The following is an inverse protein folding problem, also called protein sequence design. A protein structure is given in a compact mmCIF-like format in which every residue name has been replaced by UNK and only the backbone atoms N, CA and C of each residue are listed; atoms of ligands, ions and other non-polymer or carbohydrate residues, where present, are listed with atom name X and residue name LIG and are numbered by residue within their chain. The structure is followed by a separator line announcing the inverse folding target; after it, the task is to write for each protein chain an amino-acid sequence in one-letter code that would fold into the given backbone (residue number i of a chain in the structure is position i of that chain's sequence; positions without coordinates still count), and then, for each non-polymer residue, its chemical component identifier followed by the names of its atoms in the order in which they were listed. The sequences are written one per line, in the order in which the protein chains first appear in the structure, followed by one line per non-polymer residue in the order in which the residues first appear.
data_IF_169117535383
#
_entry.id   IF_169117535383
#
_cell.length_a   1.000
_cell.length_b   1.000
_cell.length_c   1.000
_cell.angle_alpha   90.00
_cell.angle_beta   90.00
_cell.angle_gamma   90.00
#
_symmetry.space_group_name_H-M   'P 1'
#
loop_
_entity.id
_entity.type
_entity.pdbx_description
1 polymer ?
#
# COMPACT_ATOMS: atom_id res chain seq x y z
N UNK A 1 13.33 -18.54 8.40
CA UNK A 1 13.65 -17.40 8.56
C UNK A 1 12.63 -16.41 8.90
N UNK A 2 12.95 -15.50 9.71
CA UNK A 2 12.13 -14.65 10.71
C UNK A 2 11.59 -13.40 9.73
N UNK A 3 10.34 -13.26 9.74
CA UNK A 3 10.27 -12.23 8.61
C UNK A 3 10.46 -10.69 9.30
N UNK A 4 11.05 -9.59 8.15
CA UNK A 4 11.58 -8.15 8.32
C UNK A 4 10.07 -7.89 8.49
N UNK A 5 9.85 -6.50 9.34
CA UNK A 5 9.16 -5.50 9.74
C UNK A 5 9.79 -3.78 9.02
N UNK A 6 8.49 -3.65 8.14
CA UNK A 6 9.01 -1.95 8.49
C UNK A 6 8.69 -1.68 10.61
N UNK A 7 10.02 -0.23 10.34
CA UNK A 7 9.83 0.65 11.18
C UNK A 7 8.33 0.94 11.98
N UNK A 8 8.15 0.44 13.05
CA UNK A 8 6.83 0.86 13.55
C UNK A 8 5.56 -0.40 13.48
N UNK A 9 5.98 -0.83 12.39
CA UNK A 9 5.04 -2.40 12.62
C UNK A 9 4.66 -3.25 13.61
N UNK A 10 5.48 -3.53 14.69
CA UNK A 10 5.47 -4.05 15.57
C UNK A 10 3.99 -3.78 16.51
N UNK A 11 3.54 -2.23 16.39
CA UNK A 11 2.50 -1.44 17.29
C UNK A 11 1.14 -1.82 16.74
N UNK A 12 1.45 -2.06 15.13
CA UNK A 12 0.42 -2.05 14.25
C UNK A 12 -0.08 -3.77 14.05
N UNK A 13 1.03 -4.60 13.83
CA UNK A 13 0.80 -5.95 14.13
C UNK A 13 0.42 -6.17 15.87
N UNK A 14 0.66 -5.60 16.82
CA UNK A 14 -0.31 -6.10 18.00
C UNK A 14 -1.48 -5.52 18.30
N UNK A 15 -2.09 -4.83 17.87
CA UNK A 15 -3.10 -3.83 17.84
C UNK A 15 -4.13 -4.67 16.78
N UNK A 16 -3.35 -5.04 15.79
CA UNK A 16 -4.45 -6.37 14.88
C UNK A 16 -4.45 -7.56 15.22
N UNK A 17 -3.59 -7.83 16.44
CA UNK A 17 -4.03 -9.34 17.12
C UNK A 17 -4.89 -8.94 18.00
N UNK A 18 -5.54 -7.88 18.42
CA UNK A 18 -6.26 -8.03 19.68
C UNK A 18 -7.37 -7.42 18.75
N UNK A 19 -7.21 -7.80 17.75
CA UNK A 19 -8.91 -7.15 16.75
C UNK A 19 -9.25 -5.28 16.87
N UNK A 20 -7.96 -4.83 16.95
CA UNK A 20 -8.19 -3.31 16.98
C UNK A 20 -7.48 -2.64 15.58
N UNK A 21 -8.23 -2.20 15.17
CA UNK A 21 -8.28 -1.60 13.43
C UNK A 21 -8.12 -0.13 13.59
N UNK A 22 -6.99 0.63 12.79
CA UNK A 22 -6.81 2.11 13.02
C UNK A 22 -7.78 3.10 11.97
N UNK A 23 -8.49 4.04 12.26
CA UNK A 23 -9.69 4.56 12.70
C UNK A 23 -9.35 5.30 10.94
N UNK A 24 -8.12 5.70 10.97
CA UNK A 24 -7.66 5.97 9.32
C UNK A 24 -6.49 4.75 8.50
N UNK A 25 -6.02 5.54 6.83
CA UNK A 25 -5.32 5.04 6.55
C UNK A 25 -3.77 4.91 7.21
N UNK A 26 -2.97 3.77 7.26
CA UNK A 26 -1.85 3.53 7.82
C UNK A 26 -0.78 3.92 6.03
N UNK A 27 0.18 4.93 6.78
CA UNK A 27 1.06 5.10 6.06
C UNK A 27 2.26 4.17 6.01
N UNK A 28 2.34 3.96 4.64
CA UNK A 28 3.82 3.20 4.78
C UNK A 28 4.88 4.65 3.84
N UNK A 29 5.73 4.73 4.22
CA UNK A 29 6.67 5.78 3.93
C UNK A 29 7.70 5.49 3.65
N UNK A 30 8.05 5.97 2.09
CA UNK A 30 9.71 5.53 1.66
C UNK A 30 10.24 6.59 1.66
N UNK A 31 9.79 7.82 2.69
CA UNK A 31 10.35 9.08 2.55
C UNK A 31 10.36 9.23 3.97
N UNK A 32 11.47 10.18 4.43
CA UNK A 32 11.68 10.54 5.81
C UNK A 32 10.11 11.73 6.06
N UNK A 33 9.37 11.46 7.22
CA UNK A 33 8.63 12.65 7.01
C UNK A 33 7.88 12.45 8.75
N UNK A 34 6.68 13.54 8.74
CA UNK A 34 5.87 12.91 9.98
C UNK A 34 4.45 13.34 9.65
N UNK A 35 3.70 12.70 9.90
CA UNK A 35 2.37 11.72 9.49
C UNK A 35 1.64 12.01 10.86
N UNK A 36 0.28 12.22 10.85
CA UNK A 36 -0.59 12.41 12.04
C UNK A 36 -1.37 11.04 11.88
N UNK A 37 -0.99 9.97 10.73
CA UNK A 37 -1.81 8.72 11.29
C UNK A 37 -0.82 7.96 11.37
N UNK A 38 -0.88 6.55 11.79
CA UNK A 38 0.03 5.65 12.01
C UNK A 38 0.94 5.21 10.39
N UNK A 39 2.51 5.22 10.68
CA UNK A 39 3.11 5.31 10.05
C UNK A 39 4.07 4.49 10.22
N UNK A 40 4.13 3.40 8.75
CA UNK A 40 5.48 2.41 8.70
C UNK A 40 6.37 3.16 8.07
N UNK A 41 7.55 2.89 8.75
CA UNK A 41 8.67 3.78 7.54
C UNK A 41 10.09 2.72 7.12
N UNK A 42 10.03 2.50 5.94
CA UNK A 42 10.77 1.87 4.88
C UNK A 42 12.03 2.20 4.87
N UNK A 43 12.90 2.02 5.25
CA UNK A 43 14.40 2.99 4.83
C UNK A 43 15.00 2.30 4.12
N UNK A 44 15.82 3.06 2.89
CA UNK A 44 16.55 2.10 1.64
C UNK A 44 17.36 1.13 2.03
N UNK A 45 18.49 1.21 3.60
CA UNK A 45 18.63 -0.23 4.53
C UNK A 45 18.35 -1.21 4.41
N UNK A 46 16.91 -1.49 4.38
CA UNK A 46 16.37 -2.74 5.18
C UNK A 46 15.61 -3.39 3.44
N UNK A 47 15.51 -5.14 4.15
CA UNK A 47 15.54 -5.78 2.86
C UNK A 47 14.05 -5.51 2.46
N UNK A 48 13.89 -4.72 1.56
CA UNK A 48 12.68 -4.53 0.76
C UNK A 48 11.35 -5.96 0.21
N UNK A 49 12.70 -6.70 -0.06
CA UNK A 49 11.91 -7.98 -0.90
C UNK A 49 11.25 -8.97 0.46
N UNK A 50 11.40 -8.90 1.55
CA UNK A 50 11.39 -9.44 2.98
C UNK A 50 10.65 -9.00 3.77
N UNK A 51 10.38 -7.50 3.64
CA UNK A 51 9.04 -6.74 4.59
C UNK A 51 7.42 -7.78 4.59
N UNK A 52 7.37 -8.24 5.34
CA UNK A 52 5.98 -8.87 5.68
C UNK A 52 4.63 -7.46 5.93
N UNK A 53 3.89 -7.44 5.05
CA UNK A 53 3.34 -6.61 4.85
C UNK A 53 1.39 -7.33 5.15
N UNK A 54 1.64 -8.57 5.77
CA UNK A 54 0.24 -9.26 6.25
C UNK A 54 -0.45 -8.14 6.96
N UNK A 55 -0.01 -7.35 7.97
CA UNK A 55 -0.76 -6.69 8.96
C UNK A 55 -1.37 -6.21 8.32
N UNK A 56 -1.06 -5.11 6.72
CA UNK A 56 -2.41 -4.74 6.42
C UNK A 56 -3.62 -4.98 5.05
N UNK A 57 -3.48 -6.57 5.69
CA UNK A 57 -4.96 -7.16 4.99
C UNK A 57 -6.10 -5.97 5.38
N UNK A 58 -6.92 -6.17 4.72
CA UNK A 58 -7.79 -4.89 4.51
C UNK A 58 -7.69 -3.79 5.21
N UNK A 59 -6.85 -2.79 5.42
CA UNK A 59 -7.04 -1.92 6.24
C UNK A 59 -6.85 -0.84 4.83
N UNK A 60 -7.62 0.11 4.86
CA UNK A 60 -6.74 1.34 3.81
C UNK A 60 -5.70 1.86 3.86
N UNK A 61 -4.37 1.82 2.73
CA UNK A 61 -3.04 1.83 2.95
C UNK A 61 -2.33 2.85 2.01
N UNK A 62 -1.65 3.87 2.76
CA UNK A 62 -1.02 4.95 1.60
C UNK A 62 0.36 4.85 1.18
N UNK A 63 0.95 4.56 0.62
CA UNK A 63 2.22 4.39 0.10
C UNK A 63 2.26 6.15 -0.08
N UNK A 64 3.65 6.57 0.75
CA UNK A 64 3.94 8.04 0.25
C UNK A 64 5.21 7.60 0.06
N UNK A 65 5.48 8.38 -0.98
CA UNK A 65 6.89 8.20 -1.26
C UNK A 65 7.09 10.62 -2.62
N UNK A 66 8.31 10.34 -3.07
CA UNK A 66 8.86 11.60 -3.46
C UNK A 66 9.94 10.99 -4.81
N UNK A 67 10.12 11.51 -5.13
CA UNK A 67 11.53 11.70 -6.26
C UNK A 67 12.86 11.32 -5.50
N UNK A 68 12.76 11.12 -4.42
CA UNK A 68 13.56 10.81 -3.49
C UNK A 68 14.42 9.23 -3.52
N UNK A 69 12.61 8.73 -3.69
CA UNK A 69 12.68 7.06 -3.15
C UNK A 69 12.60 6.72 -4.89
N UNK A 70 13.73 5.86 -4.95
CA UNK A 70 14.00 4.68 -6.24
C UNK A 70 12.27 4.27 -7.06
N UNK A 71 12.39 4.86 -8.30
CA UNK A 71 11.01 4.42 -8.59
C UNK A 71 10.61 2.94 -8.47
N UNK A 72 11.53 2.14 -9.17
CA UNK A 72 11.54 0.47 -8.92
C UNK A 72 11.02 0.03 -7.35
N UNK A 73 11.45 0.63 -6.83
CA UNK A 73 11.50 0.35 -5.35
C UNK A 73 9.90 0.95 -4.55
N UNK A 74 9.51 2.08 -5.04
CA UNK A 74 8.24 2.65 -5.34
C UNK A 74 6.97 1.43 -5.57
N UNK A 75 7.09 1.04 -6.59
CA UNK A 75 6.60 0.17 -7.80
C UNK A 75 6.54 -1.41 -7.09
N UNK A 76 7.74 -1.57 -6.31
CA UNK A 76 7.63 -2.84 -5.87
C UNK A 76 6.90 -2.93 -4.32
N UNK A 77 7.12 -1.77 -3.48
CA UNK A 77 6.31 -1.50 -2.45
C UNK A 77 4.84 -1.38 -3.05
N UNK A 78 4.41 -0.77 -3.43
CA UNK A 78 3.29 -0.60 -3.93
C UNK A 78 2.30 -2.41 -4.81
N UNK A 79 3.31 -2.78 -5.32
CA UNK A 79 2.84 -4.06 -6.24
C UNK A 79 2.69 -5.73 -4.26
N UNK A 80 3.85 -5.35 -3.83
CA UNK A 80 4.06 -5.93 -2.47
C UNK A 80 2.55 -6.16 -1.63
N UNK A 81 2.43 -4.54 -1.34
CA UNK A 81 0.97 -4.32 -0.62
C UNK A 81 -0.07 -4.82 -1.18
N UNK A 82 -0.31 -4.79 -2.11
CA UNK A 82 -1.60 -4.90 -2.94
C UNK A 82 -1.46 -6.77 -2.84
N UNK A 83 -0.49 -7.57 -2.99
CA UNK A 83 -0.29 -8.94 -2.90
C UNK A 83 -1.45 -9.52 -1.74
N UNK A 84 -1.03 -8.26 -0.29
CA UNK A 84 -1.52 -8.66 0.37
C UNK A 84 -3.01 -8.01 0.65
N UNK A 85 -4.03 -7.64 -0.29
CA UNK A 85 -5.03 -7.34 -0.34
C UNK A 85 -5.70 -6.00 0.77
N UNK A 86 -4.80 -5.40 1.08
CA UNK A 86 -5.50 -3.96 1.70
C UNK A 86 -6.97 -3.96 0.97
N UNK A 87 -7.76 -3.30 1.86
CA UNK A 87 -9.06 -2.59 1.75
C UNK A 87 -9.07 -1.61 0.71
N UNK A 88 -8.37 -0.63 0.65
CA UNK A 88 -7.53 0.53 -0.09
C UNK A 88 -6.71 0.57 -0.21
N UNK A 89 -6.06 1.02 -1.62
CA UNK A 89 -4.55 1.07 -2.02
C UNK A 89 -4.41 2.26 -2.70
N UNK A 90 -3.72 3.58 -2.02
CA UNK A 90 -3.31 4.89 -2.67
C UNK A 90 -1.89 4.75 -2.65
N UNK A 91 -1.16 5.39 -3.88
CA UNK A 91 0.48 5.83 -3.78
C UNK A 91 0.47 7.32 -4.33
N UNK A 92 0.51 7.88 -2.77
CA UNK A 92 0.72 9.15 -3.15
C UNK A 92 2.24 9.92 -3.02
N UNK A 93 2.06 10.79 -4.23
CA UNK A 93 3.78 11.27 -4.71
C UNK A 93 3.50 12.62 -4.81
N UNK A 94 4.89 12.61 -3.37
CA UNK A 94 5.42 14.27 -3.64
C UNK A 94 6.32 15.30 -4.96
N UNK A 95 5.95 15.90 -5.29
CA UNK A 95 7.21 16.63 -6.11
C UNK A 95 6.81 18.31 -5.93
N UNK A 96 7.76 18.63 -5.25
CA UNK A 96 7.78 19.58 -4.71
C UNK A 96 6.66 20.27 -3.39
N UNK A 97 5.67 21.45 -3.94
CA UNK A 97 4.93 21.59 -3.22
C UNK A 97 3.37 21.01 -3.70
N UNK A 98 3.43 20.15 -4.33
CA UNK A 98 2.17 19.40 -5.18
C UNK A 98 2.48 17.85 -4.44
N UNK A 99 1.18 17.15 -4.62
CA UNK A 99 1.00 15.81 -4.54
C UNK A 99 -0.27 14.97 -5.22
N UNK A 100 0.77 14.36 -5.77
CA UNK A 100 -0.16 13.42 -6.99
C UNK A 100 -0.73 12.29 -6.42
N UNK A 101 -1.84 11.97 -6.47
CA UNK A 101 -2.32 10.67 -5.86
C UNK A 101 -2.88 9.80 -6.89
N UNK A 102 -2.78 8.68 -7.26
CA UNK A 102 -2.76 7.44 -8.00
C UNK A 102 -3.45 6.32 -6.79
N UNK A 103 -4.77 6.31 -6.90
CA UNK A 103 -6.39 5.42 -6.30
C UNK A 103 -5.32 4.11 -7.13
N UNK A 104 -4.86 2.88 -6.37
CA UNK A 104 -3.55 1.73 -7.16
C UNK A 104 -4.81 0.64 -7.06
N UNK A 105 -6.21 0.49 -6.13
CA UNK A 105 -6.99 -0.57 -6.17
C UNK A 105 -7.90 -0.63 -5.20
N UNK A 106 -8.50 -1.66 -4.83
CA UNK A 106 -9.59 -1.87 -3.65
C UNK A 106 -9.62 -3.67 -3.26
N UNK A 107 -9.29 -4.00 -2.18
CA UNK A 107 -9.46 -5.10 -1.88
C UNK A 107 -11.29 -5.86 -1.57
N UNK A 108 -11.72 -6.80 -1.76
CA UNK A 108 -12.87 -7.32 -1.36
C UNK A 108 -12.86 -9.02 -0.28
N UNK A 109 -13.50 -8.33 0.58
CA UNK A 109 -13.34 -9.35 2.06
C UNK A 109 -14.83 -9.38 2.51
N UNK A 110 -15.19 -10.35 1.83
CA UNK A 110 -16.55 -11.05 2.20
C UNK A 110 -16.43 -12.00 2.75
N UNK A 111 -16.69 -11.98 4.06
CA UNK A 111 -16.99 -13.44 5.22
C UNK A 111 -18.13 -14.77 4.08
N UNK A 112 -17.86 -15.74 4.24
CA UNK A 112 -19.12 -16.88 3.58
C UNK A 112 -19.75 -16.56 4.52
N UNK A 113 -21.29 -17.02 3.83
CA UNK A 113 -22.68 -16.44 4.10
C UNK A 113 -23.17 -17.36 3.70
N UNK A 114 -24.38 -18.03 3.95
CA UNK A 114 -25.58 -19.11 3.43
C UNK A 114 -25.05 -20.15 2.01
N UNK A 115 -23.98 -20.72 2.39
CA UNK A 115 -23.06 -22.04 1.36
C UNK A 115 -22.48 -21.08 0.62
N UNK A 116 -22.24 -19.59 0.17
CA UNK A 116 -21.46 -19.37 -0.52
C UNK A 116 -20.10 -18.74 -0.33
N UNK A 117 -18.84 -19.46 -0.53
CA UNK A 117 -17.31 -19.39 -0.21
C UNK A 117 -16.92 -17.80 0.39
N UNK A 118 -16.02 -17.77 1.25
CA UNK A 118 -15.65 -16.34 1.53
C UNK A 118 -15.01 -15.65 0.18
N UNK A 119 -14.72 -14.17 0.21
CA UNK A 119 -14.19 -13.93 -1.50
C UNK A 119 -13.34 -13.15 -0.09
N UNK A 120 -11.62 -13.18 -1.16
CA UNK A 120 -10.51 -11.98 -0.62
C UNK A 120 -10.11 -12.04 -2.24
N UNK A 121 -10.23 -10.96 -2.59
CA UNK A 121 -9.16 -10.71 -3.73
C UNK A 121 -9.08 -9.08 -3.87
N UNK A 122 -8.17 -8.50 -4.55
CA UNK A 122 -7.61 -7.22 -4.71
C UNK A 122 -7.96 -7.23 -5.83
N UNK A 123 -8.68 -5.62 -6.86
CA UNK A 123 -8.99 -5.35 -7.69
C UNK A 123 -7.63 -4.09 -7.90
N UNK A 124 -6.38 -4.64 -9.19
CA UNK A 124 -5.63 -3.56 -9.58
C UNK A 124 -5.82 -2.92 -10.89
N UNK A 125 -6.33 -1.34 -10.25
CA UNK A 125 -7.10 -0.86 -11.08
C UNK A 125 -6.63 0.73 -11.06
N UNK A 126 -5.07 1.02 -11.62
CA UNK A 126 -4.50 2.30 -10.97
C UNK A 126 -5.76 3.34 -12.11
N UNK A 127 -5.58 4.73 -11.25
CA UNK A 127 -6.28 6.18 -11.83
C UNK A 127 -5.46 7.04 -11.35
N UNK A 128 -5.24 7.90 -12.04
CA UNK A 128 -4.33 8.83 -12.35
C UNK A 128 -5.67 10.08 -11.29
N UNK A 129 -6.14 10.34 -9.99
CA UNK A 129 -7.31 10.78 -9.51
C UNK A 129 -6.89 12.60 -9.77
N UNK A 130 -5.78 13.13 -9.61
CA UNK A 130 -5.30 14.51 -9.72
C UNK A 130 -5.44 15.14 -11.21
N UNK A 131 -5.39 13.99 -12.65
CA UNK A 131 -5.01 14.33 -13.54
C UNK A 131 -4.12 15.20 -14.09
N UNK A 132 -3.04 15.05 -13.35
CA UNK A 132 -1.92 15.28 -13.63
C UNK A 132 -0.80 14.33 -14.61
N UNK A 133 0.15 15.34 -14.88
CA UNK A 133 1.06 14.41 -16.16
C UNK A 133 2.00 13.38 -15.33
N UNK A 134 2.48 14.27 -14.09
CA UNK A 134 3.26 13.00 -13.44
C UNK A 134 2.43 12.19 -12.87
N UNK A 135 1.60 11.92 -12.13
CA UNK A 135 0.54 10.86 -11.71
C UNK A 135 0.09 10.21 -13.04
N UNK A 136 -0.78 10.84 -14.28
CA UNK A 136 -0.26 10.12 -15.98
C UNK A 136 0.95 8.91 -15.64
N UNK A 137 2.23 9.32 -15.73
CA UNK A 137 3.78 8.65 -16.05
C UNK A 137 3.61 7.78 -14.77
N UNK A 138 3.13 7.60 -13.61
CA UNK A 138 2.74 7.34 -12.63
C UNK A 138 1.96 5.37 -12.59
N UNK A 139 0.99 6.11 -13.41
CA UNK A 139 -0.02 5.17 -13.38
C UNK A 139 0.15 3.85 -14.67
N UNK A 140 1.03 5.10 -15.23
CA UNK A 140 1.43 3.72 -16.77
C UNK A 140 2.49 2.97 -16.05
N UNK A 141 3.55 3.19 -15.28
CA UNK A 141 4.72 2.67 -14.76
C UNK A 141 4.29 2.00 -13.64
N UNK A 142 2.72 1.99 -12.78
CA UNK A 142 2.00 0.77 -12.48
C UNK A 142 1.42 -0.44 -13.42
N UNK A 143 0.82 0.31 -14.07
CA UNK A 143 0.52 -0.80 -15.42
C UNK A 143 1.60 -1.69 -15.43
N UNK A 144 2.63 -0.82 -16.31
CA UNK A 144 3.53 -1.58 -16.69
C UNK A 144 4.22 -2.89 -15.63
N UNK A 145 4.10 -2.67 -14.15
CA UNK A 145 4.16 -3.50 -13.09
C UNK A 145 3.42 -4.63 -13.61
N UNK A 146 2.33 -4.66 -13.81
CA UNK A 146 1.13 -5.29 -13.26
C UNK A 146 0.05 -4.59 -14.37
N UNK A 147 -0.82 -5.04 -15.53
CA UNK A 147 -2.09 -4.67 -15.99
C UNK A 147 -2.96 -4.99 -15.25
N UNK A 148 -4.22 -4.01 -15.58
CA UNK A 148 -6.07 -4.29 -14.59
C UNK A 148 -6.08 -5.69 -14.73
N UNK A 149 -6.69 -6.20 -13.24
CA UNK A 149 -7.02 -7.18 -13.00
C UNK A 149 -7.18 -7.54 -11.87
N UNK A 150 -7.53 -8.78 -11.01
CA UNK A 150 -7.57 -9.12 -10.12
C UNK A 150 -6.15 -9.99 -9.28
N UNK A 151 -5.96 -9.53 -8.26
CA UNK A 151 -5.12 -10.76 -7.06
C UNK A 151 -6.27 -12.23 -6.73
N UNK A 152 -5.62 -12.97 -6.72
CA UNK A 152 -6.65 -13.99 -6.04
C UNK A 152 -5.96 -14.58 -4.69
#
# INVERSE_FOLDING_TARGET
MSPWYAQNARHLLENRQQGITPDGPVVVSLVAGEFDQLALFVHADMPHDRIDWRMLVNLSVWVWASAKAPLQQVLDTVYRIALVRPRELVLRFEQGDMVHDIEVGYGHHLPATAGVAAVHRFQWAPINVGGSPLGYRLKKALLSKKPNGEFL
#
